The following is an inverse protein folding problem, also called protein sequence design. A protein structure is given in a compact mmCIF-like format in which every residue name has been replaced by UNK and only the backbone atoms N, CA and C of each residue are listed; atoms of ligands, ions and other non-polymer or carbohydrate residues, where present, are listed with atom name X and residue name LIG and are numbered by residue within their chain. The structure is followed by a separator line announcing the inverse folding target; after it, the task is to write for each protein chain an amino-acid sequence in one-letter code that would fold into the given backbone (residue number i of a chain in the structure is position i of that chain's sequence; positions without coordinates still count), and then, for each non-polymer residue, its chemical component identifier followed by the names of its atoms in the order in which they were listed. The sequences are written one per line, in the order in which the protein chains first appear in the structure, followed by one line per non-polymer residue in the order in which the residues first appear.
data_IF_300622982070
#
_entry.id   IF_300622982070
#
_cell.length_a   1.000
_cell.length_b   1.000
_cell.length_c   1.000
_cell.angle_alpha   90.00
_cell.angle_beta   90.00
_cell.angle_gamma   90.00
#
_symmetry.space_group_name_H-M   'P 1'
#
loop_
_entity.id
_entity.type
_entity.pdbx_description
1 polymer ?
#
# COMPACT_ATOMS: atom_id res chain seq x y z
N UNK A 1 -21.80 -3.51 22.31
CA UNK A 1 -21.21 -4.29 21.02
C UNK A 1 -21.50 -5.73 21.25
N UNK A 2 -22.20 -6.46 20.46
CA UNK A 2 -22.79 -7.40 21.10
C UNK A 2 -21.89 -8.64 20.21
N UNK A 3 -21.42 -9.57 20.92
CA UNK A 3 -20.64 -10.27 20.69
C UNK A 3 -21.29 -12.09 20.61
N UNK A 4 -21.86 -12.01 19.33
CA UNK A 4 -22.49 -13.17 19.75
C UNK A 4 -21.65 -13.98 18.20
N UNK A 5 -21.31 -15.26 18.54
CA UNK A 5 -20.47 -15.55 17.48
C UNK A 5 -21.47 -16.28 16.36
N UNK A 6 -20.44 -15.89 15.22
CA UNK A 6 -21.03 -16.43 13.85
C UNK A 6 -21.24 -17.94 13.64
N UNK A 7 -21.91 -18.38 13.27
CA UNK A 7 -22.06 -19.75 12.82
C UNK A 7 -21.07 -20.39 12.13
N UNK A 8 -20.24 -21.53 12.18
CA UNK A 8 -19.54 -22.10 11.35
C UNK A 8 -20.44 -22.86 9.95
N UNK A 9 -19.35 -22.99 8.69
CA UNK A 9 -20.19 -23.72 7.87
C UNK A 9 -20.43 -24.97 8.38
N UNK A 10 -20.48 -25.73 9.06
CA UNK A 10 -20.36 -27.04 9.25
C UNK A 10 -21.69 -26.62 9.68
N UNK A 11 -22.27 -26.09 10.67
CA UNK A 11 -23.18 -25.61 11.84
C UNK A 11 -24.63 -25.10 10.80
N UNK A 12 -23.97 -24.03 9.76
CA UNK A 12 -24.89 -24.20 8.52
C UNK A 12 -25.42 -25.38 7.72
N UNK A 13 -24.68 -26.03 7.21
CA UNK A 13 -24.73 -27.03 6.81
C UNK A 13 -25.75 -28.51 7.53
N UNK A 14 -25.75 -28.08 8.79
CA UNK A 14 -26.45 -28.44 9.81
C UNK A 14 -28.01 -28.27 10.44
N UNK A 15 -28.13 -27.03 9.76
CA UNK A 15 -29.40 -26.46 9.52
C UNK A 15 -30.34 -26.59 8.80
N UNK A 16 -29.53 -26.52 7.28
CA UNK A 16 -30.07 -26.85 6.25
C UNK A 16 -29.80 -27.99 5.76
N UNK A 17 -29.42 -28.82 6.16
CA UNK A 17 -29.93 -30.48 6.28
C UNK A 17 -31.28 -30.52 7.22
N UNK A 18 -31.22 -30.09 8.01
CA UNK A 18 -32.49 -30.60 8.96
C UNK A 18 -33.66 -30.36 8.29
N UNK A 19 -33.69 -28.49 7.89
CA UNK A 19 -34.77 -27.80 6.82
C UNK A 19 -35.35 -28.63 5.82
N UNK A 20 -34.14 -29.35 5.01
CA UNK A 20 -34.40 -30.47 3.72
C UNK A 20 -35.17 -31.89 4.46
N UNK A 21 -35.00 -31.99 5.81
CA UNK A 21 -35.71 -33.54 6.31
C UNK A 21 -37.13 -32.82 6.82
N UNK A 22 -37.52 -31.61 6.56
CA UNK A 22 -38.92 -31.34 7.00
C UNK A 22 -38.90 -31.23 8.56
N UNK A 23 -37.84 -30.98 8.90
CA UNK A 23 -37.75 -30.62 10.72
C UNK A 23 -38.45 -29.29 10.71
N UNK A 24 -39.32 -28.99 11.42
CA UNK A 24 -39.70 -27.39 12.11
C UNK A 24 -38.32 -26.37 12.60
N UNK A 25 -38.51 -24.94 12.49
CA UNK A 25 -37.79 -24.13 13.29
C UNK A 25 -37.55 -24.74 14.41
N UNK A 26 -38.34 -24.74 15.17
CA UNK A 26 -38.65 -24.78 16.60
C UNK A 26 -37.73 -26.98 17.01
N UNK A 27 -37.77 -27.23 16.06
CA UNK A 27 -37.18 -29.02 16.53
C UNK A 27 -35.41 -28.51 16.50
N UNK A 28 -35.24 -28.12 14.95
CA UNK A 28 -34.14 -27.66 14.48
C UNK A 28 -33.03 -26.56 15.63
N UNK A 29 -34.11 -25.77 16.37
CA UNK A 29 -33.71 -24.96 17.82
C UNK A 29 -33.08 -25.80 18.62
N UNK A 30 -33.90 -26.95 19.06
CA UNK A 30 -33.87 -27.30 20.38
C UNK A 30 -32.69 -28.45 20.45
N UNK A 31 -32.79 -28.95 19.14
CA UNK A 31 -31.23 -29.92 18.66
C UNK A 31 -30.19 -29.11 18.71
N UNK A 32 -29.81 -27.89 17.59
CA UNK A 32 -28.45 -27.48 17.86
C UNK A 32 -28.25 -26.34 18.65
N UNK A 33 -29.40 -26.12 19.67
CA UNK A 33 -29.08 -24.95 20.66
C UNK A 33 -28.75 -23.65 20.39
N UNK A 34 -29.33 -23.56 18.61
CA UNK A 34 -29.42 -22.02 18.04
C UNK A 34 -30.64 -21.43 18.16
N UNK A 35 -30.49 -20.27 18.31
CA UNK A 35 -31.79 -19.26 18.29
C UNK A 35 -32.62 -19.37 17.00
N UNK A 36 -34.12 -18.68 16.99
CA UNK A 36 -35.00 -19.58 15.91
C UNK A 36 -35.01 -18.40 15.11
N UNK A 37 -34.42 -16.97 15.43
CA UNK A 37 -34.10 -16.33 14.60
C UNK A 37 -32.97 -16.30 13.33
N UNK A 38 -32.25 -16.54 13.87
CA UNK A 38 -30.74 -17.79 13.52
C UNK A 38 -31.01 -18.69 12.62
N UNK A 39 -31.58 -19.35 12.67
CA UNK A 39 -32.29 -20.41 12.42
C UNK A 39 -32.84 -20.05 10.99
N UNK A 40 -33.83 -19.29 11.46
CA UNK A 40 -34.62 -18.47 10.14
C UNK A 40 -33.86 -17.81 9.06
N UNK A 41 -33.06 -16.90 10.02
CA UNK A 41 -32.30 -16.04 8.74
C UNK A 41 -31.58 -17.00 7.90
N UNK A 42 -30.59 -18.16 8.44
CA UNK A 42 -29.75 -18.71 7.77
C UNK A 42 -31.44 -19.73 6.66
N UNK A 43 -32.10 -19.92 6.59
CA UNK A 43 -33.10 -20.82 5.74
C UNK A 43 -33.22 -19.60 5.04
N UNK A 44 -33.90 -18.73 5.46
CA UNK A 44 -34.60 -17.32 4.23
C UNK A 44 -33.01 -17.22 3.26
N UNK A 45 -32.00 -16.76 4.12
CA UNK A 45 -30.30 -16.77 3.28
C UNK A 45 -30.20 -17.53 2.04
N UNK A 46 -30.22 -18.96 2.82
CA UNK A 46 -30.15 -21.05 1.57
C UNK A 46 -31.20 -20.40 0.17
N UNK A 47 -32.38 -19.91 0.89
CA UNK A 47 -33.64 -19.76 0.04
C UNK A 47 -33.29 -19.35 -0.99
N UNK A 48 -32.84 -17.42 -1.19
CA UNK A 48 -32.14 -16.73 -1.68
C UNK A 48 -31.18 -17.40 -2.85
N UNK A 49 -30.13 -17.98 -2.17
CA UNK A 49 -28.76 -17.98 -2.71
C UNK A 49 -28.67 -19.23 -3.06
N UNK A 50 -29.44 -20.41 -3.10
CA UNK A 50 -28.89 -21.79 -2.85
C UNK A 50 -27.46 -22.20 -2.38
N UNK A 51 -26.75 -21.18 -1.69
CA UNK A 51 -25.67 -21.07 -0.77
C UNK A 51 -25.50 -22.06 0.30
N UNK A 52 -24.58 -22.80 0.96
CA UNK A 52 -24.40 -23.15 2.30
C UNK A 52 -23.45 -22.44 3.15
N UNK A 53 -23.09 -21.74 2.58
CA UNK A 53 -21.18 -21.68 2.56
C UNK A 53 -21.45 -19.78 3.20
N UNK A 54 -21.07 -19.78 4.73
CA UNK A 54 -20.90 -18.87 5.64
C UNK A 54 -19.79 -17.59 4.90
N UNK A 55 -19.79 -17.10 4.19
CA UNK A 55 -19.38 -16.04 3.98
C UNK A 55 -20.14 -14.95 4.47
N UNK A 56 -20.06 -14.75 5.49
CA UNK A 56 -20.10 -13.05 5.87
C UNK A 56 -19.95 -12.49 5.23
N UNK A 57 -20.02 -11.18 4.26
CA UNK A 57 -19.80 -10.13 3.47
C UNK A 57 -18.88 -9.75 4.56
N UNK A 58 -18.32 -9.36 4.27
CA UNK A 58 -16.66 -8.24 4.57
C UNK A 58 -17.96 -6.74 4.81
N UNK A 59 -17.64 -6.73 6.33
CA UNK A 59 -18.58 -5.60 6.57
C UNK A 59 -17.56 -4.38 6.22
N UNK A 60 -18.51 -3.48 5.24
CA UNK A 60 -17.07 -1.97 5.16
C UNK A 60 -16.73 -1.29 6.18
N UNK A 61 -15.59 -1.17 6.22
CA UNK A 61 -15.37 -0.62 7.25
C UNK A 61 -15.51 0.86 7.63
N UNK A 62 -14.92 1.98 8.46
CA UNK A 62 -14.89 2.93 8.57
C UNK A 62 -14.54 3.53 6.93
N UNK A 63 -14.99 4.29 6.45
CA UNK A 63 -14.85 5.04 5.63
C UNK A 63 -13.45 5.96 5.42
N UNK A 64 -12.26 6.23 4.68
CA UNK A 64 -11.31 6.77 4.56
C UNK A 64 -11.55 8.36 4.75
N UNK A 65 -10.64 9.00 5.21
CA UNK A 65 -11.11 10.68 5.93
C UNK A 65 -10.62 10.97 4.47
N UNK A 66 -9.70 10.95 3.64
CA UNK A 66 -9.48 11.43 2.37
C UNK A 66 -10.25 10.98 0.91
N UNK A 67 -11.16 11.73 0.70
CA UNK A 67 -12.10 11.28 -0.60
C UNK A 67 -10.84 11.35 -2.20
N UNK A 68 -11.14 10.71 -3.33
CA UNK A 68 -10.52 10.38 -3.94
C UNK A 68 -10.14 11.78 -5.09
N UNK A 69 -10.19 12.86 -4.93
CA UNK A 69 -10.00 14.28 -5.38
C UNK A 69 -8.84 15.18 -4.52
N UNK A 70 -9.31 14.40 -2.98
CA UNK A 70 -8.07 14.85 -2.24
C UNK A 70 -6.85 14.20 -2.33
N UNK A 71 -7.14 12.94 -2.88
CA UNK A 71 -5.81 12.06 -3.01
C UNK A 71 -4.98 12.31 -4.05
N UNK A 72 -5.69 12.64 -5.45
CA UNK A 72 -5.16 13.25 -6.49
C UNK A 72 -4.19 14.53 -6.01
N UNK A 73 -4.91 15.38 -5.56
CA UNK A 73 -4.43 16.39 -5.10
C UNK A 73 -2.96 15.76 -3.81
N UNK A 74 -2.74 14.85 -3.22
CA UNK A 74 -2.01 15.06 -2.38
C UNK A 74 -0.97 14.29 -3.45
N UNK A 75 -1.17 13.19 -4.44
CA UNK A 75 0.26 12.83 -5.36
C UNK A 75 0.60 13.73 -5.98
N UNK A 76 -0.41 15.30 -6.70
CA UNK A 76 0.46 16.05 -7.24
C UNK A 76 1.15 16.93 -6.58
N UNK A 77 1.21 17.15 -5.11
CA UNK A 77 2.08 17.39 -3.73
C UNK A 77 3.05 16.92 -3.46
N UNK A 78 3.20 15.41 -3.45
CA UNK A 78 4.32 14.79 -3.16
C UNK A 78 5.52 14.63 -4.69
N UNK A 79 4.54 14.25 -5.59
CA UNK A 79 5.43 14.22 -6.61
C UNK A 79 6.35 16.12 -7.20
N UNK A 80 5.89 17.08 -6.84
CA UNK A 80 6.30 18.56 -7.33
C UNK A 80 7.41 18.11 -6.31
N UNK A 81 7.68 18.02 -5.17
CA UNK A 81 8.83 17.68 -4.40
C UNK A 81 9.15 17.01 -3.53
N UNK A 82 9.50 15.35 -3.82
CA UNK A 82 9.79 13.76 -3.23
C UNK A 82 10.42 14.33 -1.99
N UNK A 83 11.37 15.51 -1.65
CA UNK A 83 11.86 15.87 -0.64
C UNK A 83 11.59 15.92 0.44
N UNK A 84 9.97 16.69 0.82
CA UNK A 84 9.84 17.27 1.63
C UNK A 84 9.21 16.51 2.36
N UNK A 85 8.93 17.73 3.61
CA UNK A 85 8.59 16.50 5.27
C UNK A 85 7.21 16.34 5.03
N UNK A 86 6.43 15.18 5.90
CA UNK A 86 5.50 14.89 5.72
C UNK A 86 4.64 16.11 6.52
N UNK A 87 5.20 17.11 7.23
CA UNK A 87 4.59 18.18 7.73
C UNK A 87 4.39 19.56 6.64
N UNK A 88 5.41 19.62 6.06
CA UNK A 88 5.31 20.79 4.95
C UNK A 88 4.20 20.41 3.90
N UNK A 89 3.96 19.13 3.27
CA UNK A 89 3.37 18.99 2.57
C UNK A 89 1.49 18.49 3.37
N UNK A 90 1.74 18.38 4.13
CA UNK A 90 0.41 18.23 5.18
C UNK A 90 -0.21 19.72 4.63
N UNK A 91 0.58 21.13 5.64
CA UNK A 91 0.43 22.46 5.40
C UNK A 91 0.22 22.66 3.86
N UNK A 92 0.87 22.38 3.33
CA UNK A 92 0.51 22.61 1.35
C UNK A 92 -1.36 22.04 1.16
N UNK A 93 -1.15 20.94 1.34
CA UNK A 93 -2.63 20.02 1.17
C UNK A 93 -3.80 21.24 1.95
N UNK A 94 -3.68 21.51 3.34
CA UNK A 94 -4.26 22.36 3.61
C UNK A 94 -4.65 23.36 3.17
N UNK A 95 -4.06 23.92 2.59
CA UNK A 95 -3.86 25.40 1.88
C UNK A 95 -4.69 24.55 0.57
N UNK A 96 -4.43 23.60 -0.08
CA UNK A 96 -5.13 23.57 -1.11
C UNK A 96 -6.43 22.68 -1.11
N UNK A 97 -6.63 22.35 -0.19
CA UNK A 97 -8.14 21.59 0.34
C UNK A 97 -8.94 22.26 1.29
N UNK A 98 -10.32 21.84 1.52
CA UNK A 98 -10.65 22.43 2.55
C UNK A 98 -10.97 21.43 3.59
N UNK A 99 -10.37 20.47 3.77
CA UNK A 99 -9.85 19.19 4.39
C UNK A 99 -9.17 19.20 5.28
N UNK A 100 -9.21 19.23 6.77
CA UNK A 100 -8.57 19.18 7.52
C UNK A 100 -7.73 17.87 8.31
N UNK A 101 -6.70 18.07 8.03
CA UNK A 101 -6.04 16.18 8.08
C UNK A 101 -4.81 16.70 8.71
N UNK A 102 -4.60 15.43 9.67
CA UNK A 102 -3.37 15.19 10.77
C UNK A 102 -2.09 15.09 9.93
N UNK A 103 -1.04 15.15 10.37
CA UNK A 103 0.08 14.72 9.90
C UNK A 103 0.42 13.18 9.26
N UNK A 104 0.00 12.20 10.57
CA UNK A 104 -0.26 10.94 10.54
C UNK A 104 -1.20 10.87 9.24
N UNK A 105 -2.07 11.07 8.91
CA UNK A 105 -3.08 10.48 8.10
C UNK A 105 -2.54 10.68 6.82
N UNK A 106 -1.58 12.50 6.73
CA UNK A 106 -1.10 12.42 5.11
C UNK A 106 0.29 11.19 5.12
N UNK A 107 0.68 10.99 6.19
CA UNK A 107 2.01 9.88 6.15
C UNK A 107 1.27 8.63 5.86
N UNK A 108 0.02 7.92 5.94
CA UNK A 108 -0.97 6.51 6.29
C UNK A 108 -1.03 6.85 4.53
N UNK A 109 -1.53 8.27 4.25
CA UNK A 109 -1.92 7.96 2.56
C UNK A 109 -0.99 8.03 1.31
N UNK A 110 0.19 8.86 1.69
CA UNK A 110 1.32 8.84 1.04
C UNK A 110 1.65 7.17 0.86
N UNK A 111 1.87 6.48 1.94
CA UNK A 111 2.20 5.11 1.79
C UNK A 111 1.31 4.02 1.24
N UNK A 112 -0.28 4.41 1.11
CA UNK A 112 -1.34 4.27 0.42
C UNK A 112 -0.83 3.94 -0.89
N UNK A 113 -0.50 5.13 -1.58
CA UNK A 113 0.03 5.72 -2.92
C UNK A 113 1.42 5.17 -3.09
N UNK A 114 1.99 4.25 -2.21
CA UNK A 114 3.41 3.47 -2.53
C UNK A 114 4.48 4.75 -2.85
N UNK A 115 4.38 6.01 -1.76
CA UNK A 115 5.31 6.40 -1.77
C UNK A 115 5.95 6.23 -0.68
N UNK A 116 7.34 6.28 -0.62
CA UNK A 116 8.04 5.85 0.31
C UNK A 116 9.46 6.89 0.68
N UNK A 117 9.97 7.28 1.55
CA UNK A 117 10.78 8.38 2.03
C UNK A 117 12.34 7.00 1.65
N UNK A 118 13.52 7.57 0.98
CA UNK A 118 14.63 7.18 0.85
C UNK A 118 15.64 8.02 1.11
N UNK A 119 16.56 8.09 1.43
CA UNK A 119 18.12 8.88 1.19
C UNK A 119 18.59 8.97 0.07
N UNK A 120 18.77 10.29 -0.62
CA UNK A 120 19.59 10.47 -1.67
C UNK A 120 20.61 10.11 -1.35
N UNK A 121 20.94 9.07 -2.92
CA UNK A 121 22.39 9.06 -2.49
C UNK A 121 23.16 9.90 -3.00
N UNK A 122 24.78 10.26 -2.17
CA UNK A 122 25.67 10.97 -2.79
C UNK A 122 25.96 11.37 -4.06
N UNK A 123 25.85 12.62 -4.35
CA UNK A 123 26.49 12.84 -5.77
C UNK A 123 27.41 14.11 -6.00
N UNK A 124 28.29 14.09 -6.40
CA UNK A 124 29.74 15.34 -6.37
C UNK A 124 28.84 15.90 -6.94
N UNK A 125 28.97 17.31 -7.09
CA UNK A 125 28.84 18.33 -7.79
C UNK A 125 29.64 18.30 -8.90
N UNK A 126 29.05 18.57 -10.42
CA UNK A 126 29.36 19.01 -11.52
C UNK A 126 28.67 19.60 -12.20
N UNK A 127 29.65 20.67 -12.33
CA UNK A 127 29.64 21.85 -13.10
C UNK A 127 29.17 21.90 -14.25
N UNK A 128 28.13 22.55 -14.83
CA UNK A 128 27.12 22.66 -16.04
C UNK A 128 28.29 22.03 -17.34
N UNK A 129 29.36 22.94 -17.41
CA UNK A 129 30.48 22.67 -18.41
C UNK A 129 30.91 21.32 -18.06
N UNK A 130 31.49 20.99 -17.10
CA UNK A 130 31.80 19.40 -17.11
C UNK A 130 30.62 18.66 -17.35
N UNK A 131 29.00 18.51 -17.20
CA UNK A 131 28.14 17.79 -17.62
C UNK A 131 28.34 18.10 -19.06
N UNK A 132 28.38 19.05 -20.01
CA UNK A 132 28.32 18.95 -21.22
C UNK A 132 29.62 18.27 -21.72
N UNK A 133 30.68 18.12 -21.35
CA UNK A 133 32.11 17.74 -21.48
C UNK A 133 31.93 16.42 -21.80
N UNK A 134 31.52 15.52 -20.55
CA UNK A 134 31.40 14.62 -19.85
C UNK A 134 30.20 13.67 -21.49
N UNK A 135 29.05 14.43 -21.20
CA UNK A 135 28.41 14.02 -22.38
C UNK A 135 29.07 14.20 -23.84
N UNK A 136 29.80 14.88 -24.25
CA UNK A 136 29.73 15.10 -25.53
C UNK A 136 30.78 13.65 -25.65
N UNK A 137 32.22 13.44 -24.55
CA UNK A 137 33.06 12.48 -24.67
C UNK A 137 32.38 11.21 -24.96
N UNK A 138 31.29 10.65 -23.78
CA UNK A 138 30.29 9.58 -24.11
C UNK A 138 30.29 9.20 -25.48
N UNK A 139 29.31 10.13 -26.10
CA UNK A 139 28.77 10.14 -27.27
C UNK A 139 30.03 10.13 -28.27
N UNK A 140 31.38 10.96 -28.36
CA UNK A 140 32.41 10.65 -29.07
C UNK A 140 32.68 9.17 -29.27
N UNK A 141 32.68 8.57 -27.79
CA UNK A 141 33.47 7.14 -27.58
C UNK A 141 32.06 5.76 -27.62
N UNK A 142 30.88 6.39 -27.64
CA UNK A 142 29.74 4.94 -27.37
C UNK A 142 29.78 4.06 -28.46
N UNK A 143 30.49 4.19 -29.72
CA UNK A 143 30.80 3.06 -30.74
C UNK A 143 31.95 2.40 -31.10
N UNK A 144 33.21 3.01 -29.87
CA UNK A 144 34.15 2.61 -29.67
C UNK A 144 34.51 1.01 -29.62
N UNK A 145 35.53 0.11 -31.01
CA UNK A 145 35.89 -0.94 -30.59
C UNK A 145 36.65 -1.51 -29.23
N UNK A 146 36.33 -2.79 -29.07
CA UNK A 146 37.29 -3.50 -27.87
C UNK A 146 38.82 -3.18 -27.97
N UNK A 147 39.33 -3.09 -28.68
CA UNK A 147 41.06 -2.59 -29.31
C UNK A 147 41.06 -1.36 -29.46
N UNK A 148 40.24 -0.33 -29.50
CA UNK A 148 40.43 0.62 -29.62
C UNK A 148 39.72 1.25 -27.70
N UNK A 149 39.55 0.31 -26.85
CA UNK A 149 39.56 0.95 -25.81
C UNK A 149 41.04 0.31 -24.76
N UNK A 150 41.58 -1.01 -25.69
CA UNK A 150 42.65 -1.88 -25.28
C UNK A 150 43.84 -0.28 -25.34
N UNK A 151 43.73 0.58 -25.80
CA UNK A 151 44.94 1.73 -25.97
C UNK A 151 44.41 2.40 -25.09
N UNK A 152 43.19 2.78 -24.57
CA UNK A 152 43.29 3.99 -23.49
C UNK A 152 43.72 3.46 -22.29
N UNK A 153 45.02 4.13 -21.52
CA UNK A 153 45.69 3.71 -20.31
C UNK A 153 44.51 4.46 -19.17
N UNK A 154 44.94 4.05 -18.36
CA UNK A 154 43.68 4.76 -17.30
C UNK A 154 44.44 5.28 -16.11
N UNK A 155 44.23 6.05 -15.19
CA UNK A 155 44.97 6.25 -14.05
C UNK A 155 44.51 7.16 -13.26
N UNK A 156 44.64 6.89 -11.94
CA UNK A 156 43.91 7.70 -10.87
C UNK A 156 44.85 7.95 -9.52
N UNK A 157 44.09 9.22 -8.79
CA UNK A 157 45.21 9.30 -7.44
C UNK A 157 43.86 8.98 -6.77
N UNK A 158 44.20 7.93 -5.36
CA UNK A 158 43.21 7.72 -4.57
C UNK A 158 44.41 8.29 -3.12
N UNK A 159 43.87 9.00 -2.49
CA UNK A 159 43.98 8.94 -0.93
C UNK A 159 43.84 8.30 -0.09
N UNK A 160 45.39 7.53 0.50
CA UNK A 160 44.62 6.54 1.78
C UNK A 160 44.94 7.55 3.10
N UNK A 161 44.27 7.21 4.23
CA UNK A 161 44.47 8.24 5.29
C UNK A 161 44.54 6.90 6.46
N UNK A 162 45.77 7.33 6.95
CA UNK A 162 46.22 6.02 8.08
C UNK A 162 45.24 6.28 9.64
N UNK A 163 44.92 7.24 9.71
CA UNK A 163 44.32 8.19 11.58
C UNK A 163 42.44 8.42 11.19
N UNK A 164 42.22 8.22 10.02
CA UNK A 164 41.17 9.15 9.57
C UNK A 164 39.91 8.27 8.88
N UNK A 165 38.67 8.21 9.49
CA UNK A 165 38.33 7.43 8.12
C UNK A 165 37.26 8.66 7.32
N UNK A 166 37.42 8.61 6.09
CA UNK A 166 36.54 9.74 5.13
C UNK A 166 35.20 9.26 5.34
N UNK A 167 34.33 9.57 6.19
CA UNK A 167 33.22 9.26 6.54
C UNK A 167 31.95 9.02 5.11
N UNK A 168 31.96 7.86 5.18
CA UNK A 168 30.65 7.09 4.18
C UNK A 168 31.30 6.61 2.90
N UNK A 169 31.07 4.92 3.37
CA UNK A 169 30.65 4.18 2.23
C UNK A 169 29.39 4.38 2.03
#
# INVERSE_FOLDING_TARGET
MGGERELTEFEHGEVIGCYRCGKSVREISAMLQVARSTINDVIVKWKRTKTTTTTAQPRPGRPRSLVDRDRRLLKKIVLKNRMESAKKMRDKFQEASDSTVSTKTIRREIQTLEFHGRAAAFKPHISINNIKNRLQWCKAHQNWSLEQWQKVLWSDESQFTIWKSDGRV
#
